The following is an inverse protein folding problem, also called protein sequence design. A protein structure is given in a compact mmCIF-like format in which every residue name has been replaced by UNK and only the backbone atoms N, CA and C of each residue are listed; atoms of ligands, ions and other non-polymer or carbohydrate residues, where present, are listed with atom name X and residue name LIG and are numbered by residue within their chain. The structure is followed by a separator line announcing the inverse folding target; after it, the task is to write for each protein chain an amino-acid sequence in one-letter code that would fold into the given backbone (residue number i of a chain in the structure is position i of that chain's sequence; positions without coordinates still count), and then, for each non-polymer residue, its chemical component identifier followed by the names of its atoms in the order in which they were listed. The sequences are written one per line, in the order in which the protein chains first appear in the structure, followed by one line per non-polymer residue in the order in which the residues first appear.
data_IF_937844110561
#
_entry.id   IF_937844110561
#
_cell.length_a   1.000
_cell.length_b   1.000
_cell.length_c   1.000
_cell.angle_alpha   90.00
_cell.angle_beta   90.00
_cell.angle_gamma   90.00
#
_symmetry.space_group_name_H-M   'P 1'
#
loop_
_entity.id
_entity.type
_entity.pdbx_description
1 polymer ?
#
# COMPACT_ATOMS: atom_id res chain seq x y z
N UNK A 1 -14.30 2.66 -19.60
CA UNK A 1 -15.34 2.95 -18.63
C UNK A 1 -14.71 2.54 -17.00
N UNK A 2 -14.14 3.79 -16.93
CA UNK A 2 -13.09 3.68 -15.69
C UNK A 2 -14.07 3.71 -14.18
N UNK A 3 -15.25 4.10 -14.36
CA UNK A 3 -16.37 4.56 -13.56
C UNK A 3 -17.37 3.27 -12.79
N UNK A 4 -17.30 2.25 -13.63
CA UNK A 4 -18.06 0.75 -13.50
C UNK A 4 -19.23 1.65 -13.90
N UNK A 5 -19.73 2.32 -14.41
CA UNK A 5 -20.83 3.35 -14.67
C UNK A 5 -21.14 3.74 -16.10
N UNK A 6 -21.88 3.78 -16.80
CA UNK A 6 -22.59 4.30 -17.82
C UNK A 6 -22.56 5.92 -17.81
N UNK A 7 -21.81 6.75 -17.47
CA UNK A 7 -22.24 8.55 -17.38
C UNK A 7 -23.68 9.11 -18.42
N UNK A 8 -24.53 9.17 -18.10
CA UNK A 8 -26.19 9.85 -18.25
C UNK A 8 -25.82 11.05 -18.65
N UNK A 9 -25.45 11.26 -19.65
CA UNK A 9 -25.19 13.23 -20.44
C UNK A 9 -26.46 13.36 -21.39
N UNK A 10 -27.25 14.32 -20.80
CA UNK A 10 -28.57 14.81 -21.29
C UNK A 10 -28.49 15.61 -22.68
N UNK A 11 -27.18 16.20 -22.64
CA UNK A 11 -26.75 16.99 -24.08
C UNK A 11 -26.26 16.04 -25.03
N UNK A 12 -26.17 15.55 -25.93
CA UNK A 12 -25.71 14.98 -26.73
C UNK A 12 -25.47 15.68 -28.56
N UNK A 13 -24.34 16.49 -28.21
CA UNK A 13 -23.35 16.45 -29.41
C UNK A 13 -23.00 15.15 -30.18
N UNK A 14 -23.86 14.99 -30.85
CA UNK A 14 -23.16 13.64 -31.83
C UNK A 14 -22.08 13.66 -32.88
N UNK A 15 -21.06 13.23 -32.15
CA UNK A 15 -20.42 13.16 -33.81
C UNK A 15 -20.54 12.52 -34.28
N UNK A 16 -20.53 12.66 -35.84
CA UNK A 16 -20.92 12.49 -36.71
C UNK A 16 -19.56 11.01 -37.14
N UNK A 17 -19.79 10.12 -37.53
CA UNK A 17 -18.87 8.75 -37.77
C UNK A 17 -17.88 9.22 -38.74
N UNK A 18 -18.57 9.66 -39.73
CA UNK A 18 -17.52 10.39 -40.63
C UNK A 18 -17.15 11.42 -41.06
N UNK A 19 -17.15 12.34 -39.82
CA UNK A 19 -16.25 13.51 -39.94
C UNK A 19 -15.08 13.17 -39.62
N UNK A 20 -14.31 15.05 -40.19
CA UNK A 20 -12.82 14.32 -39.50
C UNK A 20 -12.28 14.99 -38.00
N UNK A 21 -13.22 15.05 -37.29
CA UNK A 21 -13.50 15.31 -35.45
C UNK A 21 -12.38 14.39 -35.16
N UNK A 22 -12.05 14.62 -33.97
CA UNK A 22 -10.87 13.28 -33.16
C UNK A 22 -11.67 12.06 -32.70
N UNK A 23 -12.78 12.22 -32.52
CA UNK A 23 -13.64 11.23 -31.98
C UNK A 23 -14.52 10.44 -32.89
N UNK A 24 -14.18 10.82 -34.19
CA UNK A 24 -14.46 10.06 -35.76
C UNK A 24 -14.21 8.39 -35.79
N UNK A 25 -15.04 7.67 -36.50
CA UNK A 25 -14.52 6.20 -36.84
C UNK A 25 -13.55 6.53 -37.88
N UNK A 26 -13.32 7.18 -38.74
CA UNK A 26 -12.24 7.04 -39.50
C UNK A 26 -11.20 7.64 -38.99
N UNK A 27 -11.03 8.49 -38.15
CA UNK A 27 -9.82 8.63 -36.87
C UNK A 27 -9.07 7.67 -36.35
N UNK A 28 -10.03 7.14 -35.59
CA UNK A 28 -9.78 5.92 -34.94
C UNK A 28 -9.27 4.74 -35.57
N UNK A 29 -10.03 4.54 -36.74
CA UNK A 29 -9.26 3.49 -37.79
C UNK A 29 -8.03 3.75 -38.16
N UNK A 30 -7.39 4.99 -38.01
CA UNK A 30 -6.31 5.32 -38.94
C UNK A 30 -5.01 4.99 -37.41
N UNK A 31 -5.75 5.31 -36.15
CA UNK A 31 -4.92 4.89 -35.05
C UNK A 31 -4.73 2.85 -34.82
N UNK A 32 -5.20 2.27 -35.50
CA UNK A 32 -5.29 1.14 -35.46
C UNK A 32 -4.53 0.36 -36.69
N UNK A 33 -4.49 1.15 -37.88
CA UNK A 33 -4.19 1.51 -39.21
C UNK A 33 -2.46 1.21 -38.51
N UNK A 34 -2.36 2.59 -37.68
CA UNK A 34 -0.67 2.59 -37.82
C UNK A 34 0.27 1.65 -36.61
N UNK A 35 -0.75 1.27 -35.50
CA UNK A 35 -0.53 0.39 -34.57
C UNK A 35 -0.05 -0.70 -35.17
N UNK A 36 -1.14 -1.55 -36.44
CA UNK A 36 -0.32 -2.41 -37.17
C UNK A 36 0.49 -2.35 -38.36
N UNK A 37 1.07 -1.39 -38.54
CA UNK A 37 2.07 -0.87 -39.62
C UNK A 37 3.36 -0.89 -39.01
N UNK A 38 3.67 -0.45 -37.30
CA UNK A 38 4.41 -0.61 -36.52
C UNK A 38 5.42 -1.67 -36.21
N UNK A 39 3.78 -2.67 -36.13
CA UNK A 39 3.94 -3.94 -35.55
C UNK A 39 4.00 -5.14 -36.52
N UNK A 40 4.06 -4.40 -37.81
CA UNK A 40 4.18 -5.98 -38.83
C UNK A 40 5.47 -6.26 -39.46
N UNK A 41 6.71 -6.11 -38.83
CA UNK A 41 8.20 -5.55 -38.89
C UNK A 41 8.38 -7.08 -37.62
N UNK A 42 7.15 -7.42 -37.28
CA UNK A 42 7.46 -8.31 -35.71
C UNK A 42 7.67 -10.08 -36.77
N UNK A 43 9.37 -10.36 -35.97
CA UNK A 43 9.45 -11.47 -37.00
C UNK A 43 8.43 -13.19 -36.42
N UNK A 44 8.19 -12.81 -35.29
CA UNK A 44 7.09 -14.09 -34.87
C UNK A 44 5.73 -13.93 -34.98
N UNK A 45 4.96 -15.00 -35.63
CA UNK A 45 3.39 -14.96 -34.92
C UNK A 45 3.15 -15.06 -33.77
N UNK A 46 1.85 -14.49 -33.20
CA UNK A 46 1.29 -14.83 -32.00
C UNK A 46 0.43 -15.97 -32.07
N UNK A 47 0.42 -16.63 -31.53
CA UNK A 47 -0.51 -17.69 -30.97
C UNK A 47 -1.83 -17.23 -29.83
N UNK A 48 -2.55 -17.37 -30.90
CA UNK A 48 -4.38 -16.58 -30.15
C UNK A 48 -5.01 -17.74 -29.86
N UNK A 49 -5.73 -17.68 -28.47
CA UNK A 49 -6.49 -18.93 -28.23
C UNK A 49 -7.47 -18.18 -27.50
N UNK A 50 -8.63 -18.83 -27.82
CA UNK A 50 -9.99 -18.39 -26.88
C UNK A 50 -10.50 -19.30 -26.22
N UNK A 51 -10.00 -19.31 -25.00
CA UNK A 51 -9.86 -20.68 -23.92
C UNK A 51 -9.75 -19.71 -22.50
N UNK A 52 -10.45 -20.41 -21.37
CA UNK A 52 -10.28 -20.00 -20.02
C UNK A 52 -8.92 -20.66 -19.56
N UNK A 53 -8.31 -19.11 -18.52
CA UNK A 53 -7.03 -19.61 -18.16
C UNK A 53 -6.94 -20.88 -17.60
N UNK A 54 -8.09 -21.46 -16.92
CA UNK A 54 -8.12 -22.75 -15.73
C UNK A 54 -8.09 -24.16 -16.55
N UNK A 55 -7.85 -23.62 -18.29
CA UNK A 55 -7.97 -25.12 -19.28
C UNK A 55 -6.68 -25.54 -19.30
N UNK A 56 -6.11 -26.60 -18.48
CA UNK A 56 -4.69 -27.42 -19.07
C UNK A 56 -4.61 -27.55 -20.54
N UNK A 57 -5.36 -27.88 -21.40
CA UNK A 57 -4.93 -28.15 -22.84
C UNK A 57 -4.95 -26.95 -23.50
N UNK A 58 -4.36 -25.84 -23.12
CA UNK A 58 -4.07 -24.52 -23.52
C UNK A 58 -2.37 -24.71 -24.56
N UNK A 59 -1.63 -25.62 -23.51
CA UNK A 59 -0.35 -25.69 -23.25
C UNK A 59 0.11 -27.11 -23.31
N UNK A 60 0.99 -27.33 -23.75
CA UNK A 60 1.58 -28.65 -22.96
C UNK A 60 2.28 -28.89 -21.88
N UNK A 61 2.14 -29.16 -20.92
CA UNK A 61 3.16 -29.51 -19.80
C UNK A 61 4.58 -29.14 -19.71
N UNK A 62 5.10 -27.96 -18.92
CA UNK A 62 6.24 -27.40 -18.72
C UNK A 62 6.99 -26.44 -20.05
N UNK A 63 5.86 -26.45 -21.31
CA UNK A 63 6.07 -25.68 -22.38
C UNK A 63 6.41 -24.68 -22.46
N UNK A 64 6.12 -23.45 -21.02
CA UNK A 64 6.12 -22.46 -21.44
C UNK A 64 7.02 -21.71 -20.38
N UNK A 65 7.93 -21.11 -21.06
CA UNK A 65 9.42 -20.25 -20.07
C UNK A 65 8.83 -19.35 -18.99
N UNK A 66 8.15 -18.48 -19.48
CA UNK A 66 7.35 -17.43 -18.79
C UNK A 66 5.76 -17.65 -19.41
N UNK A 67 4.93 -17.17 -18.12
CA UNK A 67 3.81 -16.45 -17.64
C UNK A 67 4.06 -14.72 -17.55
N UNK A 68 3.29 -14.55 -18.26
CA UNK A 68 2.81 -12.77 -17.32
C UNK A 68 1.17 -12.78 -17.50
N UNK A 69 0.90 -12.63 -16.25
CA UNK A 69 -0.72 -12.79 -15.97
C UNK A 69 -1.37 -10.90 -15.01
N UNK A 70 -2.32 -10.44 -15.59
CA UNK A 70 -3.21 -9.76 -14.86
C UNK A 70 -4.22 -10.09 -14.56
N UNK A 71 -4.24 -11.30 -13.67
CA UNK A 71 -5.79 -11.80 -12.74
C UNK A 71 -6.62 -10.81 -12.41
N UNK A 72 -7.88 -11.13 -12.17
CA UNK A 72 -9.04 -9.90 -11.95
C UNK A 72 -8.61 -9.39 -10.10
N UNK A 73 -9.05 -8.53 -9.88
CA UNK A 73 -8.40 -7.53 -8.61
C UNK A 73 -9.90 -7.76 -7.76
N UNK A 74 -9.86 -8.97 -7.88
CA UNK A 74 -11.08 -9.75 -6.22
C UNK A 74 -12.10 -9.07 -6.36
N UNK A 75 -12.82 -8.18 -5.55
CA UNK A 75 -14.09 -7.33 -5.80
C UNK A 75 -13.88 -6.03 -6.46
N UNK A 76 -12.93 -5.67 -6.78
CA UNK A 76 -12.79 -3.95 -7.94
C UNK A 76 -13.64 -4.00 -9.34
N UNK A 77 -13.60 -4.64 -9.47
CA UNK A 77 -13.90 -4.45 -11.06
C UNK A 77 -14.88 -5.71 -11.86
N UNK A 78 -16.29 -5.24 -11.70
CA UNK A 78 -17.38 -6.26 -12.68
C UNK A 78 -17.29 -6.42 -13.98
N UNK A 79 -16.43 -7.25 -14.24
CA UNK A 79 -16.14 -7.08 -16.22
C UNK A 79 -17.25 -7.92 -16.57
N UNK A 80 -17.97 -8.95 -15.87
CA UNK A 80 -18.76 -9.59 -17.03
C UNK A 80 -20.13 -8.48 -16.74
N UNK A 81 -20.48 -7.76 -15.23
CA UNK A 81 -21.76 -6.59 -15.61
C UNK A 81 -21.11 -5.57 -16.91
N UNK A 82 -20.15 -5.03 -16.51
CA UNK A 82 -19.65 -4.05 -17.22
C UNK A 82 -19.46 -4.44 -18.69
N UNK A 83 -19.51 -5.66 -19.06
CA UNK A 83 -19.03 -6.20 -20.41
C UNK A 83 -20.24 -6.56 -20.97
N UNK A 84 -21.73 -6.39 -20.44
CA UNK A 84 -22.45 -6.97 -20.96
C UNK A 84 -23.10 -6.15 -22.31
N UNK A 85 -23.17 -4.70 -22.04
CA UNK A 85 -23.62 -3.31 -22.42
C UNK A 85 -22.87 -3.65 -23.94
N UNK A 86 -21.73 -4.18 -24.20
CA UNK A 86 -20.83 -4.27 -25.64
C UNK A 86 -21.51 -5.86 -25.99
N UNK A 87 -21.75 -6.40 -25.35
CA UNK A 87 -21.92 -8.49 -25.56
C UNK A 87 -23.83 -7.71 -26.45
N UNK A 88 -24.58 -6.94 -25.61
CA UNK A 88 -25.85 -6.85 -26.28
C UNK A 88 -25.44 -6.66 -27.51
N UNK A 89 -24.76 -5.31 -28.08
CA UNK A 89 -24.76 -4.92 -30.05
C UNK A 89 -23.44 -6.13 -30.35
N UNK A 90 -22.55 -6.55 -29.82
CA UNK A 90 -21.81 -7.41 -30.36
C UNK A 90 -22.69 -8.73 -31.04
N UNK A 91 -23.43 -9.11 -30.17
CA UNK A 91 -24.39 -10.35 -30.23
C UNK A 91 -25.52 -10.31 -32.31
N UNK A 92 -25.77 -9.08 -31.82
CA UNK A 92 -26.52 -8.35 -32.66
C UNK A 92 -25.92 -8.45 -34.20
N UNK A 93 -24.51 -7.62 -34.22
CA UNK A 93 -23.96 -7.65 -34.92
C UNK A 93 -23.21 -8.84 -35.50
N UNK A 94 -22.30 -9.55 -34.55
CA UNK A 94 -21.25 -10.69 -35.10
C UNK A 94 -21.56 -12.24 -34.90
N UNK A 95 -22.99 -12.20 -34.40
CA UNK A 95 -23.47 -13.69 -33.52
C UNK A 95 -23.96 -14.46 -34.71
N UNK A 96 -24.03 -14.25 -35.94
CA UNK A 96 -24.12 -15.09 -36.78
C UNK A 96 -22.83 -15.46 -37.82
N UNK A 97 -21.42 -14.41 -37.84
CA UNK A 97 -19.76 -14.98 -37.58
C UNK A 97 -19.26 -15.96 -36.35
N UNK A 98 -19.78 -15.38 -35.41
CA UNK A 98 -19.19 -16.14 -34.16
C UNK A 98 -19.74 -16.81 -33.06
N UNK A 99 -20.93 -17.56 -33.75
CA UNK A 99 -22.32 -18.44 -32.79
C UNK A 99 -21.84 -18.62 -31.54
N UNK A 100 -20.66 -19.45 -31.26
CA UNK A 100 -20.29 -19.92 -30.04
C UNK A 100 -20.28 -18.65 -28.98
N UNK A 101 -19.41 -17.87 -29.71
CA UNK A 101 -19.14 -16.44 -28.61
C UNK A 101 -20.18 -15.65 -27.91
N UNK A 102 -21.53 -15.89 -28.69
CA UNK A 102 -22.50 -15.35 -28.58
C UNK A 102 -23.84 -16.07 -28.32
N UNK A 103 -23.36 -17.08 -27.59
CA UNK A 103 -24.88 -18.63 -27.57
C UNK A 103 -25.86 -18.53 -26.52
N UNK A 104 -25.18 -17.87 -25.40
CA UNK A 104 -25.70 -17.63 -24.21
C UNK A 104 -26.67 -16.25 -24.13
N UNK A 105 -27.73 -15.91 -23.80
CA UNK A 105 -28.52 -14.39 -23.52
C UNK A 105 -27.97 -13.58 -22.89
N UNK A 106 -26.53 -13.53 -21.84
CA UNK A 106 -25.84 -12.85 -21.01
C UNK A 106 -24.43 -13.28 -21.34
N UNK A 107 -23.79 -12.10 -20.82
CA UNK A 107 -22.34 -12.60 -20.19
C UNK A 107 -22.14 -13.78 -18.85
N UNK A 108 -21.42 -14.65 -18.91
CA UNK A 108 -21.46 -15.83 -17.71
C UNK A 108 -20.41 -15.41 -16.50
N UNK A 109 -21.70 -14.69 -15.86
CA UNK A 109 -21.13 -14.11 -14.79
C UNK A 109 -20.89 -15.26 -13.96
N UNK A 110 -21.53 -15.85 -13.53
CA UNK A 110 -21.02 -17.35 -12.56
C UNK A 110 -19.74 -17.76 -12.76
N UNK A 111 -19.05 -17.90 -13.94
CA UNK A 111 -17.72 -18.10 -14.35
C UNK A 111 -16.28 -17.06 -14.39
N UNK A 112 -16.83 -16.40 -14.29
CA UNK A 112 -16.25 -14.88 -13.64
C UNK A 112 -15.32 -15.29 -12.42
N UNK A 113 -13.84 -15.02 -12.51
CA UNK A 113 -12.89 -15.47 -11.55
C UNK A 113 -13.22 -13.78 -10.18
N UNK A 114 -13.82 -13.58 -9.87
CA UNK A 114 -14.41 -12.54 -9.00
C UNK A 114 -15.20 -12.77 -7.83
N UNK A 115 -15.12 -11.98 -6.34
CA UNK A 115 -15.28 -12.20 -4.96
C UNK A 115 -16.91 -11.02 -5.46
N UNK A 116 -17.12 -11.06 -6.01
CA UNK A 116 -18.89 -10.00 -6.18
C UNK A 116 -19.80 -10.99 -5.66
N UNK A 117 -20.38 -10.68 -4.59
CA UNK A 117 -20.95 -11.08 -3.69
C UNK A 117 -22.79 -11.17 -4.01
N UNK A 118 -22.99 -9.98 -5.45
CA UNK A 118 -24.36 -10.28 -5.98
C UNK A 118 -24.47 -11.17 -7.24
N UNK A 119 -23.31 -11.80 -7.78
CA UNK A 119 -23.30 -13.09 -8.15
C UNK A 119 -23.38 -14.57 -7.39
N UNK A 120 -23.06 -14.23 -6.68
CA UNK A 120 -23.26 -15.38 -5.25
C UNK A 120 -24.35 -15.12 -4.04
N UNK A 121 -25.90 -14.70 -4.28
CA UNK A 121 -26.64 -14.69 -3.68
C UNK A 121 -26.26 -13.86 -2.19
N UNK A 122 -25.82 -12.32 -2.94
CA UNK A 122 -25.76 -11.68 -1.58
C UNK A 122 -24.47 -12.47 -0.34
N UNK A 123 -24.03 -13.40 -0.44
CA UNK A 123 -23.33 -13.87 0.45
C UNK A 123 -21.37 -13.35 -0.27
N UNK A 124 -20.84 -12.85 0.93
CA UNK A 124 -19.60 -12.31 0.94
C UNK A 124 -18.42 -13.99 0.79
N UNK A 125 -18.98 -14.79 1.81
CA UNK A 125 -18.28 -15.74 2.10
C UNK A 125 -18.31 -16.80 0.56
N UNK A 126 -19.58 -16.60 0.31
CA UNK A 126 -19.64 -17.72 -0.86
C UNK A 126 -18.78 -17.59 -1.71
N UNK A 127 -18.63 -16.24 -2.16
CA UNK A 127 -17.54 -14.99 -3.26
C UNK A 127 -16.43 -15.52 -3.02
N UNK A 128 -16.15 -14.86 -1.79
CA UNK A 128 -14.74 -15.25 -1.27
C UNK A 128 -14.24 -16.62 -1.81
N UNK A 129 -14.85 -17.42 -1.54
CA UNK A 129 -14.58 -19.19 -1.50
C UNK A 129 -14.93 -19.48 -3.26
N UNK A 130 -15.87 -18.73 -4.18
CA UNK A 130 -15.31 -18.85 -4.92
C UNK A 130 -13.88 -18.15 -5.81
N UNK A 131 -14.28 -17.14 -5.67
CA UNK A 131 -12.82 -16.43 -6.09
C UNK A 131 -11.50 -17.52 -6.06
N UNK A 132 -11.10 -17.55 -4.37
CA UNK A 132 -9.78 -18.79 -4.42
C UNK A 132 -10.25 -19.51 -4.54
N UNK A 133 -10.86 -20.36 -5.02
CA UNK A 133 -10.92 -21.57 -5.97
C UNK A 133 -10.41 -21.39 -7.09
N UNK A 134 -11.47 -20.50 -8.22
CA UNK A 134 -10.89 -20.37 -9.61
C UNK A 134 -9.61 -20.44 -9.66
N UNK A 135 -9.10 -19.14 -8.89
CA UNK A 135 -7.84 -18.51 -8.85
C UNK A 135 -7.18 -19.56 -8.39
N UNK A 136 -6.56 -20.22 -7.65
CA UNK A 136 -6.16 -21.75 -7.42
C UNK A 136 -6.29 -22.24 -8.68
N UNK A 137 -7.05 -22.96 -9.09
CA UNK A 137 -7.33 -23.88 -10.37
C UNK A 137 -6.34 -23.26 -11.62
N UNK A 138 -6.90 -22.12 -11.92
CA UNK A 138 -6.39 -20.84 -12.64
C UNK A 138 -4.37 -21.10 -12.51
N UNK A 139 -4.07 -20.62 -11.41
CA UNK A 139 -2.68 -20.90 -11.02
C UNK A 139 -2.16 -22.52 -11.14
N UNK A 140 -2.82 -23.48 -10.82
CA UNK A 140 -2.54 -24.70 -11.03
C UNK A 140 -2.29 -25.15 -12.56
N UNK A 141 -3.05 -24.69 -13.24
CA UNK A 141 -3.00 -24.69 -14.34
C UNK A 141 -1.46 -23.85 -15.30
N UNK A 142 -1.25 -22.88 -14.82
CA UNK A 142 -0.16 -21.93 -15.07
C UNK A 142 1.20 -22.67 -14.57
N UNK A 143 1.05 -23.27 -13.37
CA UNK A 143 1.65 -24.11 -12.81
C UNK A 143 2.30 -25.21 -13.59
N UNK A 144 1.02 -25.96 -14.51
CA UNK A 144 1.01 -26.98 -14.80
C UNK A 144 2.15 -26.67 -16.38
N UNK A 145 1.80 -25.59 -16.71
CA UNK A 145 2.35 -24.99 -18.28
C UNK A 145 3.65 -24.67 -18.11
N UNK A 146 3.90 -24.19 -17.50
CA UNK A 146 5.06 -23.48 -16.81
C UNK A 146 6.46 -23.86 -16.31
N UNK A 147 7.75 -23.79 -17.07
CA UNK A 147 9.05 -24.55 -16.91
C UNK A 147 9.77 -23.67 -15.68
N UNK A 148 9.97 -22.18 -16.38
CA UNK A 148 10.28 -21.34 -15.41
C UNK A 148 9.65 -20.27 -14.46
N UNK A 149 9.24 -19.18 -15.20
CA UNK A 149 8.82 -17.94 -14.70
C UNK A 149 7.39 -17.77 -14.35
N UNK A 150 6.23 -17.51 -13.33
CA UNK A 150 5.40 -16.58 -13.17
C UNK A 150 5.15 -14.93 -12.77
N UNK A 151 4.91 -13.94 -13.63
CA UNK A 151 4.59 -12.70 -13.57
C UNK A 151 3.08 -12.56 -13.05
N UNK A 152 2.98 -12.04 -12.06
CA UNK A 152 1.03 -11.93 -11.38
C UNK A 152 1.11 -10.00 -10.97
N UNK A 153 0.75 -9.95 -11.90
CA UNK A 153 0.23 -8.49 -11.61
C UNK A 153 -1.39 -7.99 -10.61
N UNK A 154 -0.96 -7.58 -9.65
CA UNK A 154 -2.10 -7.52 -8.62
C UNK A 154 -2.21 -6.36 -8.11
N UNK A 155 -3.24 -5.81 -7.30
CA UNK A 155 -3.44 -3.99 -6.89
C UNK A 155 -5.15 -4.31 -5.91
N UNK A 156 -5.10 -4.11 -4.94
CA UNK A 156 -5.91 -4.38 -3.72
C UNK A 156 -5.68 -3.74 -2.86
N UNK A 157 -6.85 -2.58 -1.91
CA UNK A 157 -6.32 -2.19 -0.50
C UNK A 157 -6.61 -3.49 0.95
N UNK A 158 -7.37 -4.12 0.25
CA UNK A 158 -7.40 -5.17 1.55
C UNK A 158 -6.47 -6.01 1.85
N UNK A 159 -6.17 -6.49 2.98
CA UNK A 159 -5.35 -7.61 3.40
C UNK A 159 -6.13 -8.67 3.01
N UNK A 160 -7.10 -9.08 2.95
CA UNK A 160 -7.91 -10.27 2.52
C UNK A 160 -7.52 -10.80 1.24
N UNK A 161 -7.94 -9.56 0.06
CA UNK A 161 -7.45 -10.05 -0.78
C UNK A 161 -6.24 -10.90 -1.28
N UNK A 162 -5.07 -9.72 -0.93
CA UNK A 162 -3.79 -10.45 -0.58
C UNK A 162 -3.60 -11.70 0.38
N UNK A 163 -4.48 -11.77 1.36
CA UNK A 163 -4.42 -13.23 1.15
C UNK A 163 -4.62 -14.20 0.70
N UNK A 164 -5.79 -13.90 0.74
CA UNK A 164 -6.65 -14.84 -1.13
C UNK A 164 -5.70 -15.36 -2.07
N UNK A 165 -4.79 -14.25 -2.78
CA UNK A 165 -4.08 -14.30 -3.80
C UNK A 165 -2.64 -15.42 -3.20
N UNK A 166 -2.13 -14.80 -2.11
CA UNK A 166 -1.16 -15.81 -1.40
C UNK A 166 -1.25 -17.34 -1.14
N UNK A 167 -3.05 -17.42 -0.87
CA UNK A 167 -3.19 -19.11 -0.66
C UNK A 167 -3.54 -19.27 -1.81
N UNK A 168 -3.92 -19.10 -3.10
CA UNK A 168 -3.78 -19.52 -4.35
C UNK A 168 -2.62 -19.50 -4.64
N UNK A 169 -1.92 -18.75 -4.90
CA UNK A 169 -0.49 -18.80 -5.19
C UNK A 169 0.47 -20.32 -4.31
N UNK A 170 0.09 -20.35 -3.69
CA UNK A 170 0.49 -21.50 -2.65
C UNK A 170 -0.02 -22.75 -2.25
N UNK A 171 -1.43 -22.93 -2.77
CA UNK A 171 -1.78 -23.98 -3.23
C UNK A 171 -2.08 -24.52 -4.23
N UNK A 172 -1.55 -23.30 -5.37
CA UNK A 172 -1.44 -24.18 -6.91
C UNK A 172 0.34 -25.15 -6.95
N UNK A 173 1.53 -25.10 -5.68
CA UNK A 173 2.36 -25.71 -6.05
C UNK A 173 3.11 -24.75 -6.25
N UNK A 174 2.91 -22.90 -6.55
CA UNK A 174 4.00 -21.98 -6.73
C UNK A 174 4.51 -21.78 -5.62
N UNK A 175 5.47 -20.61 -5.76
CA UNK A 175 6.29 -19.96 -4.48
C UNK A 175 7.10 -18.72 -5.36
N UNK A 176 6.72 -17.71 -4.25
CA UNK A 176 6.96 -15.99 -4.58
C UNK A 176 8.64 -16.25 -4.37
N UNK A 177 8.73 -15.29 -5.20
CA UNK A 177 10.62 -15.45 -5.41
C UNK A 177 11.04 -13.69 -5.28
N UNK A 178 9.59 -12.76 -5.55
CA UNK A 178 9.90 -11.24 -5.46
C UNK A 178 8.57 -10.88 -5.20
N UNK A 179 8.47 -9.63 -5.27
CA UNK A 179 7.49 -8.45 -4.99
C UNK A 179 8.00 -7.30 -5.13
N UNK A 180 7.60 -6.57 -6.50
CA UNK A 180 7.66 -4.89 -6.77
C UNK A 180 6.40 -4.35 -6.70
N UNK A 181 6.42 -3.05 -5.74
CA UNK A 181 5.72 -2.16 -6.44
C UNK A 181 5.81 -1.64 -7.49
N UNK A 182 4.79 -1.01 -8.52
CA UNK A 182 4.77 -0.40 -9.99
C UNK A 182 3.72 0.60 -9.47
N UNK A 183 4.23 2.18 -10.26
CA UNK A 183 3.09 2.49 -10.81
C UNK A 183 2.60 2.71 -12.32
N UNK A 184 1.33 2.16 -12.10
CA UNK A 184 0.63 2.06 -13.25
C UNK A 184 -0.47 2.42 -13.72
N UNK A 185 -0.60 3.40 -12.51
CA UNK A 185 -1.94 4.32 -12.59
C UNK A 185 -1.55 5.93 -13.40
N UNK A 186 -2.14 6.05 -14.42
CA UNK A 186 -2.16 7.48 -14.74
C UNK A 186 -2.65 8.56 -14.05
N UNK A 187 -2.13 9.22 -13.33
CA UNK A 187 -2.47 10.86 -12.77
C UNK A 187 -3.28 11.34 -13.04
N UNK A 188 -4.82 11.56 -13.26
CA UNK A 188 -5.61 12.27 -14.34
C UNK A 188 -6.65 13.56 -13.18
N UNK A 189 -6.41 14.82 -13.29
CA UNK A 189 -7.07 15.74 -12.92
C UNK A 189 -8.57 15.29 -12.35
N UNK A 190 -9.09 14.37 -13.08
CA UNK A 190 -10.76 13.65 -12.05
C UNK A 190 -10.38 12.49 -11.11
N UNK A 191 -9.22 12.17 -11.08
CA UNK A 191 -8.69 11.00 -9.84
C UNK A 191 -8.65 11.40 -8.49
N UNK A 192 -8.35 12.87 -8.15
CA UNK A 192 -8.10 13.63 -7.26
C UNK A 192 -8.84 13.22 -6.40
N UNK A 193 -10.23 13.17 -6.55
CA UNK A 193 -11.41 13.29 -5.73
C UNK A 193 -11.73 11.82 -5.50
N UNK A 194 -11.56 10.97 -5.71
CA UNK A 194 -12.12 9.53 -5.49
C UNK A 194 -10.56 8.33 -4.63
N UNK A 195 -11.22 7.31 -3.92
CA UNK A 195 -9.96 6.64 -3.83
C UNK A 195 -9.40 5.68 -4.57
N UNK A 196 -8.25 5.93 -5.54
CA UNK A 196 -7.60 4.93 -6.13
C UNK A 196 -6.30 4.28 -5.71
N UNK A 197 -5.76 3.21 -6.37
CA UNK A 197 -5.11 2.28 -6.14
C UNK A 197 -4.14 3.11 -7.32
N UNK A 198 -2.92 3.99 -6.55
CA UNK A 198 -2.04 4.39 -7.18
C UNK A 198 -1.05 4.06 -7.70
N UNK A 199 -1.05 2.25 -7.44
CA UNK A 199 -0.05 1.08 -7.86
C UNK A 199 -0.50 -0.30 -7.50
N UNK A 200 0.21 -1.04 -8.60
CA UNK A 200 0.11 -2.10 -8.50
C UNK A 200 1.27 -2.87 -7.64
N UNK A 201 1.21 -4.43 -7.44
CA UNK A 201 2.16 -4.81 -7.34
C UNK A 201 2.74 -5.95 -7.89
N UNK A 202 3.57 -6.04 -8.74
CA UNK A 202 3.84 -7.60 -9.24
C UNK A 202 4.59 -8.28 -8.27
N UNK A 203 4.13 -9.71 -9.14
CA UNK A 203 4.94 -10.70 -7.81
C UNK A 203 5.01 -11.92 -9.09
N UNK A 204 6.71 -12.08 -8.42
CA UNK A 204 7.12 -13.20 -9.24
C UNK A 204 7.29 -14.17 -8.65
N UNK A 205 6.84 -15.45 -9.41
CA UNK A 205 6.84 -17.08 -8.74
C UNK A 205 7.44 -17.83 -9.61
N UNK A 206 7.49 -19.18 -9.13
CA UNK A 206 8.18 -20.22 -9.84
C UNK A 206 7.50 -21.40 -9.34
N UNK A 207 7.48 -22.68 -10.46
CA UNK A 207 6.84 -24.16 -9.37
C UNK A 207 7.96 -24.29 -8.64
N UNK A 208 7.58 -24.45 -7.66
CA UNK A 208 8.13 -25.37 -6.43
C UNK A 208 7.46 -26.36 -5.41
N UNK A 209 8.44 -27.52 -5.40
CA UNK A 209 7.87 -28.30 -4.64
C UNK A 209 8.31 -27.97 -2.97
N UNK A 210 6.82 -28.06 -2.23
CA UNK A 210 6.94 -27.84 -0.77
C UNK A 210 7.57 -28.90 -0.16
N UNK A 211 8.13 -28.58 0.71
CA UNK A 211 8.79 -30.01 1.43
C UNK A 211 9.24 -30.22 2.97
N UNK A 212 8.99 -30.85 3.23
CA UNK A 212 8.85 -31.02 5.02
C UNK A 212 8.35 -30.16 6.01
N UNK A 213 8.54 -29.82 6.85
CA UNK A 213 7.84 -29.62 8.48
C UNK A 213 9.54 -28.37 8.38
N UNK A 214 8.82 -27.35 9.38
CA UNK A 214 9.31 -26.53 9.78
C UNK A 214 8.94 -25.34 11.26
N UNK A 215 9.36 -25.05 12.51
CA UNK A 215 9.38 -24.48 13.35
C UNK A 215 8.77 -23.13 13.12
N UNK A 216 7.65 -22.10 13.73
CA UNK A 216 7.49 -20.83 13.14
C UNK A 216 8.30 -20.13 13.95
N UNK A 217 9.28 -20.16 14.43
CA UNK A 217 10.42 -19.91 15.33
C UNK A 217 10.97 -19.15 14.63
N UNK A 218 11.68 -20.47 13.47
CA UNK A 218 12.66 -20.06 12.46
C UNK A 218 12.28 -19.32 11.47
N UNK A 219 10.76 -19.70 10.85
CA UNK A 219 10.45 -18.97 9.70
C UNK A 219 10.10 -17.78 9.73
N UNK A 220 9.70 -16.97 11.33
CA UNK A 220 9.74 -15.83 11.46
C UNK A 220 10.78 -15.12 11.42
N UNK A 221 12.00 -15.57 11.88
CA UNK A 221 13.09 -15.09 12.53
C UNK A 221 13.83 -14.82 10.75
N UNK A 222 13.64 -15.92 9.42
CA UNK A 222 13.95 -15.65 8.34
C UNK A 222 13.10 -14.52 7.94
N UNK A 223 11.84 -14.62 8.13
CA UNK A 223 10.83 -12.99 7.41
C UNK A 223 11.47 -12.09 7.77
N UNK A 224 11.62 -11.71 9.05
CA UNK A 224 11.99 -10.72 9.71
C UNK A 224 12.91 -10.07 9.22
N UNK A 225 14.60 -10.92 8.89
CA UNK A 225 15.46 -10.93 8.56
C UNK A 225 15.41 -10.18 6.80
N UNK A 226 14.34 -10.94 5.98
CA UNK A 226 14.37 -10.93 4.50
C UNK A 226 13.85 -9.31 4.22
N UNK A 227 12.20 -8.95 5.36
CA UNK A 227 11.15 -8.23 5.23
C UNK A 227 12.29 -6.58 5.42
N UNK A 228 13.11 -6.68 5.84
CA UNK A 228 13.71 -5.79 6.99
C UNK A 228 15.13 -5.30 6.07
N UNK A 229 15.68 -6.08 5.35
CA UNK A 229 16.24 -6.56 3.37
C UNK A 229 15.68 -5.81 2.63
N UNK A 230 14.30 -6.13 1.83
CA UNK A 230 13.81 -5.34 1.14
C UNK A 230 13.02 -3.96 1.62
N UNK A 231 12.59 -3.67 2.58
CA UNK A 231 11.94 -2.16 2.87
C UNK A 231 13.06 -1.30 2.87
N UNK A 232 14.61 -2.11 3.09
CA UNK A 232 15.84 -1.29 3.40
C UNK A 232 16.20 -1.01 1.88
N UNK A 233 16.25 -1.86 0.66
CA UNK A 233 16.26 -1.67 -0.70
C UNK A 233 14.99 -1.32 -1.40
N UNK A 234 14.15 -0.95 -1.09
CA UNK A 234 12.95 -0.19 -1.53
C UNK A 234 12.83 0.99 -1.16
N UNK A 235 13.11 1.56 0.69
CA UNK A 235 13.08 2.91 0.34
C UNK A 235 14.47 4.06 -0.01
N UNK A 236 15.70 2.72 0.01
CA UNK A 236 16.41 3.78 -0.77
C UNK A 236 15.69 4.14 -2.64
N UNK A 237 15.16 3.34 -2.93
CA UNK A 237 14.62 3.44 -4.11
C UNK A 237 13.52 4.69 -4.37
N UNK A 238 13.49 4.77 -3.22
CA UNK A 238 11.73 6.03 -3.15
C UNK A 238 10.83 5.78 -3.39
N UNK A 239 10.44 4.01 -2.89
CA UNK A 239 9.13 3.73 -2.63
C UNK A 239 9.12 4.13 -0.54
N UNK A 240 7.41 4.51 -0.64
CA UNK A 240 6.89 4.81 0.62
C UNK A 240 5.14 4.56 0.63
N UNK A 241 4.53 4.78 2.07
CA UNK A 241 3.41 4.55 2.52
C UNK A 241 3.32 2.84 2.35
N UNK A 242 2.37 2.54 2.21
CA UNK A 242 0.87 1.29 1.53
C UNK A 242 2.25 0.71 0.71
N UNK A 243 2.47 0.69 -0.67
CA UNK A 243 3.34 0.23 -1.77
C UNK A 243 4.23 -0.34 -0.77
N UNK A 244 5.35 -0.08 -0.28
CA UNK A 244 6.17 -0.38 0.15
C UNK A 244 6.01 -1.49 1.49
N UNK A 245 5.03 -1.14 2.32
CA UNK A 245 4.08 -2.73 2.95
C UNK A 245 4.00 -3.47 2.25
N UNK A 246 2.98 -3.02 1.26
CA UNK A 246 2.81 -4.46 0.25
C UNK A 246 3.23 -4.98 -0.24
N UNK A 247 4.57 -4.67 -0.65
CA UNK A 247 5.32 -5.03 -1.53
C UNK A 247 6.32 -6.30 -0.84
N UNK A 248 6.36 -5.63 0.83
CA UNK A 248 7.18 -6.77 1.68
C UNK A 248 6.40 -8.18 2.00
N UNK A 249 5.28 -8.20 1.53
CA UNK A 249 4.37 -9.46 1.26
C UNK A 249 4.50 -10.83 0.91
N UNK A 250 5.71 -10.06 -0.53
CA UNK A 250 5.62 -11.40 -1.13
C UNK A 250 7.09 -12.15 -0.37
N UNK A 251 7.92 -11.37 0.16
CA UNK A 251 9.13 -11.68 1.54
C UNK A 251 8.88 -13.12 2.31
N UNK A 252 8.07 -12.39 2.93
CA UNK A 252 6.88 -13.62 3.91
C UNK A 252 6.35 -14.64 3.28
N UNK A 253 5.54 -14.53 2.50
CA UNK A 253 5.06 -15.79 1.45
C UNK A 253 6.24 -16.69 1.00
N UNK A 254 7.23 -16.18 0.49
CA UNK A 254 8.61 -16.66 0.14
C UNK A 254 9.21 -17.49 0.89
N UNK A 255 9.27 -17.34 2.09
CA UNK A 255 10.05 -18.06 3.17
C UNK A 255 9.15 -18.74 3.58
N UNK A 256 7.98 -18.91 3.85
CA UNK A 256 6.72 -19.70 4.60
C UNK A 256 6.24 -20.94 3.31
N UNK A 257 6.26 -20.58 1.99
CA UNK A 257 6.19 -21.60 0.70
C UNK A 257 7.43 -22.34 0.19
N UNK A 258 8.34 -22.59 1.12
CA UNK A 258 9.54 -23.69 1.19
C UNK A 258 8.98 -25.06 1.84
N UNK A 259 8.55 -24.72 2.75
CA UNK A 259 7.34 -25.53 3.55
C UNK A 259 6.01 -26.64 3.74
N UNK A 260 5.90 -27.12 3.66
CA UNK A 260 4.67 -28.27 3.38
C UNK A 260 3.83 -27.58 4.78
N UNK A 261 4.33 -27.54 6.10
CA UNK A 261 3.52 -27.43 7.06
C UNK A 261 4.52 -26.54 8.07
N UNK A 262 4.11 -25.43 8.54
CA UNK A 262 4.66 -24.60 9.44
C UNK A 262 4.43 -24.73 10.75
N UNK A 263 4.67 -25.10 11.91
CA UNK A 263 3.61 -25.19 13.30
C UNK A 263 4.11 -24.00 14.10
N UNK A 264 3.38 -23.67 15.01
CA UNK A 264 3.47 -23.08 16.40
C UNK A 264 3.97 -23.94 17.39
N UNK A 265 4.41 -23.40 18.65
CA UNK A 265 4.58 -23.95 19.84
C UNK A 265 3.74 -24.66 20.12
N UNK A 266 2.37 -24.72 20.23
CA UNK A 266 1.26 -25.18 20.47
C UNK A 266 0.76 -26.59 19.80
N UNK A 267 1.39 -26.35 18.23
CA UNK A 267 0.84 -27.74 17.34
C UNK A 267 0.00 -27.19 16.38
N UNK A 268 -0.43 -25.74 16.61
CA UNK A 268 -1.46 -24.94 15.38
C UNK A 268 -0.29 -24.93 14.24
N UNK A 269 -1.09 -24.63 12.85
CA UNK A 269 -0.53 -24.79 11.79
C UNK A 269 -0.83 -22.66 11.73
N UNK A 270 0.43 -22.29 10.64
CA UNK A 270 0.40 -20.95 10.87
C UNK A 270 -0.50 -20.70 9.42
N UNK A 271 -1.23 -19.78 9.47
CA UNK A 271 -2.25 -19.27 8.65
C UNK A 271 -1.13 -18.17 7.39
N UNK A 272 -1.92 -17.89 6.11
CA UNK A 272 -0.92 -16.96 5.34
C UNK A 272 -1.61 -15.57 5.85
N UNK A 273 -2.64 -15.37 6.09
CA UNK A 273 -2.95 -14.00 7.21
C UNK A 273 -2.29 -13.88 7.86
N UNK A 274 -1.30 -14.30 8.87
CA UNK A 274 -0.56 -14.25 9.92
C UNK A 274 0.21 -14.10 9.43
N UNK A 275 1.08 -13.99 8.56
CA UNK A 275 2.21 -14.22 8.14
C UNK A 275 2.62 -12.62 7.59
N UNK A 276 1.53 -12.57 6.75
CA UNK A 276 1.38 -11.09 6.73
C UNK A 276 0.69 -9.70 7.50
N UNK A 277 0.59 -10.17 8.23
CA UNK A 277 0.37 -9.12 9.32
C UNK A 277 2.08 -8.93 10.24
N UNK A 278 2.64 -10.44 10.44
CA UNK A 278 4.20 -10.25 11.12
C UNK A 278 4.76 -9.90 9.35
N UNK A 279 4.69 -9.90 8.37
CA UNK A 279 5.53 -8.94 7.37
C UNK A 279 5.17 -7.18 7.78
N UNK A 280 4.08 -7.44 8.01
CA UNK A 280 3.83 -5.76 7.94
C UNK A 280 4.27 -4.72 9.25
N UNK A 281 4.17 -5.94 10.43
CA UNK A 281 5.14 -5.78 11.44
C UNK A 281 6.81 -5.18 11.17
N UNK A 282 7.18 -6.24 10.61
CA UNK A 282 8.53 -6.22 10.29
C UNK A 282 9.33 -5.05 9.54
N UNK A 283 8.33 -5.02 8.32
CA UNK A 283 8.23 -3.65 7.48
C UNK A 283 8.55 -2.29 8.13
N UNK A 284 7.46 -2.00 9.28
CA UNK A 284 7.25 -1.22 10.22
C UNK A 284 8.50 -1.07 10.66
N UNK A 285 8.83 -1.97 11.34
CA UNK A 285 9.85 -1.89 12.82
C UNK A 285 11.20 -1.66 11.97
N UNK A 286 11.42 -2.36 10.80
CA UNK A 286 12.69 -2.34 9.75
C UNK A 286 12.42 -0.28 9.54
N UNK A 287 11.12 0.16 8.94
CA UNK A 287 11.36 1.51 8.61
C UNK A 287 11.74 2.71 10.42
N UNK A 288 11.49 1.97 11.44
CA UNK A 288 11.65 2.59 12.88
C UNK A 288 12.94 2.27 13.49
N UNK A 289 13.58 1.53 12.54
CA UNK A 289 15.14 0.99 13.06
C UNK A 289 15.62 2.40 13.47
N UNK A 290 16.30 2.51 14.95
CA UNK A 290 16.63 3.67 15.89
C UNK A 290 15.77 4.30 16.84
N UNK A 291 14.60 3.80 16.69
CA UNK A 291 13.72 4.38 17.65
C UNK A 291 13.13 3.64 18.32
N UNK A 292 14.11 2.09 18.96
CA UNK A 292 13.68 1.27 19.46
C UNK A 292 13.54 2.34 21.38
N UNK A 293 12.63 2.27 22.03
CA UNK A 293 12.76 2.17 23.62
C UNK A 293 12.05 3.98 23.12
N UNK A 294 11.61 4.13 22.51
CA UNK A 294 10.76 5.52 22.46
C UNK A 294 8.96 4.97 22.68
N UNK A 295 8.07 6.09 23.41
CA UNK A 295 6.86 6.25 23.08
C UNK A 295 5.94 5.67 22.00
N UNK A 296 5.37 4.92 21.95
CA UNK A 296 4.62 4.78 20.86
C UNK A 296 3.87 5.73 19.98
N UNK A 297 3.24 6.65 20.84
CA UNK A 297 2.91 8.27 20.16
C UNK A 297 3.98 8.71 19.28
N UNK A 298 5.23 8.91 19.69
CA UNK A 298 6.33 9.51 19.10
C UNK A 298 6.72 8.84 18.12
N UNK A 299 6.92 7.37 17.97
CA UNK A 299 6.83 6.59 16.81
C UNK A 299 6.05 6.21 16.03
N UNK A 300 4.48 6.73 16.49
CA UNK A 300 3.96 6.45 15.45
C UNK A 300 3.69 7.85 14.74
N UNK A 301 4.13 9.37 15.24
CA UNK A 301 4.33 10.35 14.33
C UNK A 301 5.32 10.52 13.79
N UNK A 302 6.76 9.86 14.33
CA UNK A 302 7.52 9.31 12.75
C UNK A 302 7.11 8.51 12.37
N UNK A 303 6.84 7.56 12.12
CA UNK A 303 6.54 6.13 11.17
C UNK A 303 5.16 6.84 10.15
N UNK A 304 4.42 7.50 10.82
CA UNK A 304 3.67 8.57 10.02
C UNK A 304 3.86 9.31 8.56
N UNK A 305 4.53 10.10 9.50
CA UNK A 305 5.56 11.06 8.24
C UNK A 305 7.08 10.49 7.55
N UNK A 306 6.98 9.27 7.82
CA UNK A 306 8.10 8.44 6.77
C UNK A 306 6.84 8.27 5.58
N UNK A 307 5.93 7.25 5.96
CA UNK A 307 5.22 6.36 5.37
C UNK A 307 4.10 7.75 4.62
N UNK A 308 3.31 8.74 4.95
CA UNK A 308 2.79 9.48 4.40
C UNK A 308 3.22 11.06 4.22
N UNK A 309 4.08 11.53 5.04
CA UNK A 309 4.49 12.78 4.76
C UNK A 309 3.47 13.32 5.87
N UNK A 310 3.19 14.78 5.67
CA UNK A 310 2.45 16.07 6.07
C UNK A 310 0.92 15.82 5.56
N UNK A 311 0.74 14.75 4.19
CA UNK A 311 -0.36 15.65 3.20
C UNK A 311 -1.33 14.70 3.70
N UNK A 312 -2.68 14.91 3.04
CA UNK A 312 -3.52 14.10 3.30
C UNK A 312 -3.98 12.67 3.20
N UNK A 313 -4.45 11.69 4.23
CA UNK A 313 -4.66 10.58 3.75
C UNK A 313 -5.91 9.68 4.30
N UNK A 314 -6.55 8.98 3.71
CA UNK A 314 -7.78 8.32 3.73
C UNK A 314 -7.85 7.51 5.17
N UNK A 315 -9.07 7.45 5.60
CA UNK A 315 -9.32 6.90 7.59
C UNK A 315 -8.93 5.43 7.37
N UNK A 316 -9.06 4.74 6.44
CA UNK A 316 -8.59 3.13 6.48
C UNK A 316 -7.58 2.87 6.52
N UNK A 317 -6.55 3.71 5.75
CA UNK A 317 -5.12 3.97 5.72
C UNK A 317 -4.37 4.36 7.41
N UNK A 318 -4.89 5.11 7.66
CA UNK A 318 -4.32 5.72 9.34
C UNK A 318 -4.99 4.85 10.58
N UNK A 319 -6.04 3.86 10.08
CA UNK A 319 -6.47 2.65 11.48
C UNK A 319 -5.78 1.71 11.09
N UNK A 320 -5.67 1.06 9.84
CA UNK A 320 -4.20 0.20 9.48
C UNK A 320 -2.98 0.57 9.86
N UNK A 321 -2.55 1.38 9.45
CA UNK A 321 -1.48 2.17 10.28
C UNK A 321 -1.02 1.89 11.83
N UNK A 322 -2.21 2.74 12.48
CA UNK A 322 -1.90 2.39 13.88
C UNK A 322 -2.28 1.21 14.64
N UNK A 323 -2.89 0.35 13.97
CA UNK A 323 -3.02 -1.42 14.44
C UNK A 323 -1.63 -2.16 13.85
N UNK A 324 -0.59 -1.84 13.02
CA UNK A 324 0.05 -2.70 12.46
C UNK A 324 1.27 -2.50 12.92
N UNK A 325 2.02 -1.18 13.65
CA UNK A 325 2.79 -1.12 13.99
C UNK A 325 2.76 -0.50 15.56
N UNK A 326 1.37 -0.85 16.16
CA UNK A 326 1.57 -0.12 17.71
C UNK A 326 0.69 -0.46 18.23
N UNK A 327 0.70 -0.72 19.77
CA UNK A 327 -0.42 -1.57 21.01
C UNK A 327 -1.28 0.25 20.78
N UNK A 328 -1.86 1.03 19.95
CA UNK A 328 -2.29 2.07 20.18
C UNK A 328 -3.56 2.52 19.66
N UNK A 329 -4.33 2.52 19.89
CA UNK A 329 -5.84 2.87 18.94
C UNK A 329 -6.14 4.40 18.39
N UNK A 330 -6.61 4.21 17.56
CA UNK A 330 -6.77 5.03 16.52
C UNK A 330 -7.60 6.61 17.24
N UNK A 331 -8.39 6.01 18.15
CA UNK A 331 -9.03 7.16 18.98
C UNK A 331 -7.86 8.03 19.76
N UNK A 332 -6.76 7.02 20.64
CA UNK A 332 -6.26 7.94 21.09
C UNK A 332 -5.26 8.53 20.57
N UNK A 333 -4.68 8.47 19.23
CA UNK A 333 -4.06 9.54 18.38
C UNK A 333 -5.26 10.85 17.84
N UNK A 334 -5.85 10.53 17.58
CA UNK A 334 -6.94 11.80 17.56
C UNK A 334 -7.62 12.49 18.95
N UNK A 335 -7.44 12.00 20.12
CA UNK A 335 -7.54 12.11 21.22
C UNK A 335 -6.25 13.45 21.86
N UNK A 336 -4.97 12.87 21.35
CA UNK A 336 -4.23 13.39 21.43
C UNK A 336 -3.66 14.53 20.34
N UNK A 337 -4.32 14.52 19.24
CA UNK A 337 -4.38 15.41 18.40
C UNK A 337 -3.19 15.58 17.29
N UNK A 338 -2.87 14.24 17.20
CA UNK A 338 -1.45 13.54 16.45
C UNK A 338 -1.82 13.58 15.42
N UNK A 339 -3.21 13.40 14.83
CA UNK A 339 -4.03 13.31 13.40
C UNK A 339 -4.50 14.35 13.62
N UNK A 340 -5.23 14.80 12.75
CA UNK A 340 -6.60 16.13 12.33
C UNK A 340 -7.14 15.62 11.45
N UNK A 341 -8.89 15.20 11.88
CA UNK A 341 -9.50 14.98 10.26
C UNK A 341 -10.14 16.12 9.60
N UNK A 342 -10.59 16.15 8.32
CA UNK A 342 -11.18 17.05 7.55
C UNK A 342 -12.06 16.36 6.53
N UNK A 343 -13.03 16.07 6.63
CA UNK A 343 -14.07 15.28 6.37
C UNK A 343 -13.91 13.94 6.63
N UNK A 344 -13.69 13.21 5.31
CA UNK A 344 -13.20 11.79 5.31
C UNK A 344 -11.21 11.43 5.22
N UNK A 345 -10.92 12.91 5.47
CA UNK A 345 -9.10 12.54 4.96
C UNK A 345 -8.58 12.70 6.43
N UNK A 346 -7.48 12.84 6.67
CA UNK A 346 -6.56 13.38 7.96
C UNK A 346 -5.12 13.32 7.71
N UNK A 347 -4.74 14.13 7.82
CA UNK A 347 -3.40 14.97 8.09
C UNK A 347 -2.59 14.97 9.46
N UNK A 348 -1.44 14.94 9.60
CA UNK A 348 -0.73 14.56 10.61
C UNK A 348 -0.83 16.09 11.05
N UNK A 349 -0.59 16.42 12.25
CA UNK A 349 -0.64 17.47 12.62
C UNK A 349 1.03 18.02 13.35
N UNK A 350 0.55 19.87 12.51
CA UNK A 350 1.77 20.32 12.89
C UNK A 350 1.76 20.98 14.14
N UNK A 351 2.68 21.09 15.25
CA UNK A 351 2.86 21.04 16.35
C UNK A 351 2.47 22.88 16.75
N UNK A 352 1.71 24.01 15.76
CA UNK A 352 0.82 25.03 15.77
C UNK A 352 -0.28 24.36 15.95
N UNK A 353 -1.31 23.38 15.66
CA UNK A 353 -2.11 22.91 15.30
C UNK A 353 -2.48 22.27 16.55
N UNK A 354 -1.13 21.38 17.38
CA UNK A 354 -1.30 21.03 18.38
C UNK A 354 -1.67 21.94 19.77
N UNK A 355 -0.60 23.08 19.53
CA UNK A 355 -0.40 24.01 20.64
C UNK A 355 -1.98 24.64 20.76
N UNK A 356 -2.46 25.00 19.80
CA UNK A 356 -3.84 26.05 19.63
C UNK A 356 -5.12 24.70 20.47
N UNK A 357 -5.35 23.47 20.53
CA UNK A 357 -6.15 22.70 21.04
C UNK A 357 -5.39 22.44 22.40
N UNK A 358 -4.88 22.88 22.63
CA UNK A 358 -3.43 22.46 24.15
C UNK A 358 -3.40 21.23 24.69
N UNK A 359 -2.79 20.36 23.62
CA UNK A 359 -2.72 19.03 23.55
C UNK A 359 -1.38 18.55 23.18
N UNK A 360 -0.33 19.44 24.15
CA UNK A 360 1.17 19.51 24.11
C UNK A 360 1.13 18.73 25.78
N UNK A 361 1.87 17.66 26.07
CA UNK A 361 2.42 17.47 27.26
C UNK A 361 3.10 18.48 28.30
N UNK A 362 2.95 18.47 29.39
CA UNK A 362 3.93 19.53 30.02
C UNK A 362 5.10 18.59 31.39
N UNK A 363 4.32 17.52 31.38
CA UNK A 363 5.37 16.70 32.32
C UNK A 363 6.29 15.92 31.89
N UNK A 364 7.77 15.37 32.04
CA UNK A 364 8.42 14.62 31.72
C UNK A 364 7.95 13.22 31.06
N UNK A 365 6.54 12.43 32.14
CA UNK A 365 6.17 11.42 31.69
C UNK A 365 5.63 11.21 30.27
N UNK A 366 5.01 12.72 29.42
CA UNK A 366 4.40 12.70 28.42
C UNK A 366 4.80 12.49 27.53
N UNK A 367 4.17 11.98 25.97
CA UNK A 367 5.19 11.40 25.00
C UNK A 367 6.18 12.39 24.51
N UNK A 368 6.95 12.10 23.94
CA UNK A 368 8.23 12.38 23.79
C UNK A 368 8.04 13.31 22.84
N UNK A 369 7.19 13.39 21.42
CA UNK A 369 6.88 14.34 20.59
C UNK A 369 5.78 15.30 21.03
N UNK A 370 5.65 15.74 22.36
CA UNK A 370 4.65 16.49 22.86
C UNK A 370 5.65 17.29 23.48
N UNK A 371 6.96 16.47 24.07
CA UNK A 371 7.98 17.56 24.43
C UNK A 371 8.59 18.57 23.24
N UNK A 372 9.31 17.60 21.97
CA UNK A 372 9.56 18.22 20.80
C UNK A 372 8.62 19.71 20.33
N UNK A 373 7.21 19.50 20.17
CA UNK A 373 6.53 20.26 19.75
C UNK A 373 6.63 21.56 20.91
N UNK A 374 6.30 21.25 22.04
CA UNK A 374 6.55 22.17 22.70
C UNK A 374 7.76 23.16 22.80
N UNK A 375 8.82 22.19 22.89
CA UNK A 375 9.75 22.88 22.85
C UNK A 375 9.95 23.93 20.89
N UNK A 376 9.66 23.79 19.94
CA UNK A 376 9.60 24.31 19.14
C UNK A 376 8.36 25.30 19.25
N UNK A 377 7.64 25.03 19.65
CA UNK A 377 6.44 26.84 20.46
C UNK A 377 7.56 27.24 21.11
N UNK A 378 8.57 26.86 22.31
CA UNK A 378 8.99 27.86 22.68
C UNK A 378 10.20 28.71 22.12
N UNK A 379 10.34 28.26 21.16
CA UNK A 379 11.43 28.47 20.34
C UNK A 379 11.13 29.48 19.16
N UNK A 380 9.86 28.90 18.86
CA UNK A 380 8.77 29.96 17.60
C UNK A 380 8.96 31.18 18.80
N UNK A 381 8.28 31.59 19.82
CA UNK A 381 7.98 32.28 20.92
C UNK A 381 9.03 33.48 21.31
N UNK A 382 10.46 32.86 20.80
CA UNK A 382 11.86 33.52 21.61
C UNK A 382 12.06 33.66 22.69
N UNK A 383 11.09 32.81 23.63
CA UNK A 383 11.76 32.73 25.33
C UNK A 383 12.93 31.95 25.50
N UNK A 384 14.17 32.36 25.67
CA UNK A 384 15.20 31.95 26.23
C UNK A 384 14.89 30.86 27.44
N UNK A 385 14.20 31.69 28.59
CA UNK A 385 13.88 31.06 30.01
C UNK A 385 13.29 30.01 29.75
N UNK A 386 12.54 29.61 28.84
CA UNK A 386 11.25 27.90 28.52
C UNK A 386 11.59 27.88 27.71
N UNK A 387 12.46 27.83 27.40
CA UNK A 387 13.46 26.67 26.29
C UNK A 387 14.13 26.14 26.82
N UNK A 388 15.45 27.16 27.80
CA UNK A 388 16.87 26.13 28.83
C UNK A 388 15.83 25.63 29.56
N UNK A 389 14.32 26.21 30.31
CA UNK A 389 14.25 25.22 31.37
C UNK A 389 13.49 24.32 30.85
N UNK A 390 12.83 23.89 29.35
CA UNK A 390 12.12 22.50 28.94
C UNK A 390 13.39 21.72 28.40
N UNK A 391 14.71 21.80 27.90
CA UNK A 391 15.58 21.84 27.73
C UNK A 391 16.41 20.63 28.78
N UNK A 392 16.23 21.89 30.31
CA UNK A 392 16.87 20.60 31.05
C UNK A 392 16.26 19.53 31.41
N UNK A 393 14.86 19.44 31.15
CA UNK A 393 13.86 18.24 31.33
C UNK A 393 14.23 17.06 30.64
N UNK A 394 14.08 16.76 29.42
CA UNK A 394 13.71 16.63 27.81
C UNK A 394 15.24 16.38 27.16
N UNK A 395 16.43 16.90 27.02
CA UNK A 395 17.29 17.55 26.10
C UNK A 395 19.06 17.93 26.76
N UNK A 396 18.98 17.60 28.25
CA UNK A 396 19.80 18.27 29.07
C UNK A 396 21.37 17.33 28.15
N UNK A 397 21.51 16.25 27.59
CA UNK A 397 22.96 15.88 27.17
C UNK A 397 22.13 15.28 25.86
N UNK A 398 23.48 15.47 24.59
CA UNK A 398 23.34 15.69 23.57
C UNK A 398 22.96 13.72 22.95
N UNK A 399 23.06 12.95 23.58
CA UNK A 399 22.63 11.56 23.47
C UNK A 399 20.95 11.52 23.55
N UNK A 400 20.69 12.18 24.45
CA UNK A 400 19.05 12.18 24.35
C UNK A 400 18.11 11.55 23.51
N UNK A 401 17.28 11.14 23.52
CA UNK A 401 16.29 10.43 22.87
C UNK A 401 15.73 11.60 22.24
N UNK A 402 15.51 13.15 22.92
CA UNK A 402 15.13 13.91 22.14
C UNK A 402 15.61 14.10 21.12
N UNK A 403 17.09 15.20 20.76
CA UNK A 403 17.75 15.70 19.83
C UNK A 403 17.78 14.14 18.86
N UNK A 404 17.54 13.00 18.60
CA UNK A 404 17.06 12.53 17.79
C UNK A 404 15.95 12.32 17.23
N UNK A 405 15.09 12.71 18.23
CA UNK A 405 13.60 12.62 17.41
C UNK A 405 13.97 14.11 16.88
N UNK A 406 14.09 15.40 16.87
CA UNK A 406 14.40 16.28 16.31
C UNK A 406 15.33 16.22 14.94
N UNK A 407 16.26 15.52 15.08
CA UNK A 407 17.16 15.09 13.72
C UNK A 407 16.53 14.56 12.41
N UNK A 408 15.71 13.30 13.40
CA UNK A 408 14.66 13.02 12.45
C UNK A 408 13.64 13.38 11.44
N UNK A 409 13.00 14.12 12.26
CA UNK A 409 12.25 15.53 11.70
C UNK A 409 12.90 16.06 10.75
N UNK A 410 14.27 16.70 11.18
CA UNK A 410 14.74 17.70 10.08
C UNK A 410 14.84 17.04 8.62
N UNK A 411 15.15 15.80 8.81
CA UNK A 411 15.02 15.19 7.28
C UNK A 411 14.07 14.96 6.86
N UNK A 412 12.66 14.29 7.64
CA UNK A 412 11.23 13.95 7.17
C UNK A 412 10.74 15.28 6.98
N UNK A 413 10.54 16.37 7.83
CA UNK A 413 9.52 17.59 6.88
C UNK A 413 9.95 17.71 5.97
N UNK A 414 8.81 18.45 5.36
CA UNK A 414 8.73 18.95 4.25
C UNK A 414 9.33 20.85 5.00
N UNK A 415 9.48 21.67 3.31
CA UNK A 415 9.54 22.92 3.59
C UNK A 415 8.49 23.73 4.33
N UNK A 416 9.00 23.98 5.79
CA UNK A 416 7.92 24.75 6.24
C UNK A 416 8.12 25.41 7.63
N UNK A 417 6.81 25.95 8.18
CA UNK A 417 7.37 26.01 9.49
C UNK A 417 8.24 25.20 10.60
N UNK A 418 7.09 24.43 10.64
CA UNK A 418 7.90 23.09 11.41
C UNK A 418 9.08 22.81 11.26
N UNK A 419 9.75 22.11 9.75
CA UNK A 419 11.54 22.22 9.82
C UNK A 419 11.78 23.70 9.78
N UNK A 420 11.35 24.62 10.41
CA UNK A 420 12.61 25.80 10.36
C UNK A 420 12.50 26.19 11.75
N UNK A 421 11.45 25.67 12.39
CA UNK A 421 11.67 25.84 14.28
C UNK A 421 12.75 24.02 14.36
N UNK A 422 12.39 23.16 14.02
CA UNK A 422 13.62 21.95 14.06
C UNK A 422 14.96 22.51 13.84
N UNK A 423 14.88 23.08 12.59
CA UNK A 423 16.71 23.26 12.24
C UNK A 423 16.87 24.51 13.20
N UNK A 424 16.18 25.27 13.48
CA UNK A 424 16.48 26.50 14.68
C UNK A 424 17.02 25.59 16.20
N UNK A 425 16.24 25.17 16.82
CA UNK A 425 17.15 24.11 17.54
C UNK A 425 18.15 23.42 17.68
N UNK A 426 18.35 22.50 16.21
CA UNK A 426 19.24 21.58 16.34
C UNK A 426 20.40 22.52 15.81
N UNK A 427 20.51 23.65 14.92
CA UNK A 427 21.38 24.43 14.89
C UNK A 427 22.02 25.45 16.37
N UNK A 428 21.25 24.98 17.37
CA UNK A 428 21.60 25.93 18.69
C UNK A 428 21.67 24.78 19.53
N UNK A 429 21.80 23.54 19.40
CA UNK A 429 21.99 22.44 20.50
C UNK A 429 22.50 22.31 21.42
N UNK A 430 24.20 22.91 20.83
CA UNK A 430 25.32 22.80 21.53
C UNK A 430 24.82 24.09 22.95
N UNK A 431 24.64 24.99 22.65
CA UNK A 431 24.58 26.15 22.72
C UNK A 431 23.42 26.48 24.40
N UNK A 432 22.09 25.22 24.03
CA UNK A 432 21.25 25.04 24.43
C UNK A 432 21.51 23.95 25.57
N UNK A 433 22.31 23.21 25.34
CA UNK A 433 22.57 21.77 26.22
C UNK A 433 23.42 22.55 27.22
N UNK A 434 24.89 23.62 26.63
CA UNK A 434 25.57 24.03 27.82
C UNK A 434 24.66 25.09 28.95
N UNK A 435 23.69 25.27 28.55
CA UNK A 435 23.29 26.59 29.37
C UNK A 435 21.57 26.09 30.02
N UNK A 436 21.29 25.16 29.69
CA UNK A 436 20.38 24.28 30.17
C UNK A 436 20.13 24.52 31.80
N UNK A 437 21.72 24.25 32.38
CA UNK A 437 21.79 23.81 34.21
C UNK A 437 21.84 25.32 34.59
N UNK A 438 22.31 26.38 33.94
CA UNK A 438 22.39 27.75 34.27
C UNK A 438 21.20 28.12 35.16
N UNK A 439 21.22 28.28 36.16
CA UNK A 439 20.41 28.88 37.45
C UNK A 439 19.78 30.16 36.93
N UNK A 440 18.83 30.62 36.22
CA UNK A 440 18.25 31.35 35.44
C UNK A 440 17.98 32.75 36.81
N UNK A 441 18.67 33.02 37.53
CA UNK A 441 18.88 34.10 38.50
C UNK A 441 17.77 35.20 38.14
N UNK A 442 16.53 35.28 37.85
CA UNK A 442 15.78 36.42 37.65
C UNK A 442 16.20 37.74 38.94
N UNK A 443 16.76 38.09 38.87
CA UNK A 443 16.72 39.19 39.96
C UNK A 443 16.40 40.86 39.44
N UNK A 444 14.82 40.54 40.11
CA UNK A 444 13.86 41.92 40.13
C UNK A 444 14.50 42.96 39.94
N UNK A 445 15.25 43.61 39.12
CA UNK A 445 15.44 45.08 39.12
C UNK A 445 14.54 45.65 39.55
N UNK A 446 14.64 46.23 40.73
CA UNK A 446 13.94 47.47 41.36
C UNK A 446 13.64 48.47 40.30
N UNK A 447 13.21 48.96 39.53
CA UNK A 447 13.11 50.23 38.90
C UNK A 447 12.69 51.05 39.81
N UNK A 448 13.34 51.66 40.81
CA UNK A 448 12.82 52.87 41.47
C UNK A 448 14.60 53.33 42.69
N UNK A 449 15.38 53.75 42.09
CA UNK A 449 16.15 54.51 43.11
C UNK A 449 17.02 55.90 42.27
#
# INVERSE_FOLDING_TARGET
MGRQAIPMVFDYPESNPFCSSSGSALNQLEWLTRYIESECDYPFAAILKNASSGEKSQFEKKSLNAVVTDPPYYDAIAYADISEFFYVWLKRTLGTLYPLNFATPQTPKTDECTALKHHHGNSIDKAKEHFERKLTDIFRTIEYQTNDIVSIMFAHQSTEAWTTLCNSIIGSQMNITGSWPMDTEMTGALKSQMAYLESSVTVSCRPSERNGFESFKRVKKAIEAKVTEEVNALYELGFRGADLLTACFGQAVSEFGKYETVEKADGSEVTVGELLELAKLSAFNALLRGFEGLDEYTRFYIGWLQMNGMGDTDFDDAAKFARVGMSVNISDIFDKHLLIRTGNKQHLATYKERVVKDKLGIEASDPLIDQVHRAMDNWHSGDRGKILRHIKIVGSEASSPFWRVLASLKELLPEGDDLTQVQGLISNSADLIQHCSDEITYTQGTLFE
#
